data_IF_622894833459
#
_entry.id   IF_622894833459
#
_cell.length_a   1.000
_cell.length_b   1.000
_cell.length_c   1.000
_cell.angle_alpha   90.00
_cell.angle_beta   90.00
_cell.angle_gamma   90.00
#
_symmetry.space_group_name_H-M   'P 1'
#
loop_
_entity.id
_entity.type
_entity.pdbx_description
1 polymer ?
#
# COMPACT_ATOMS: atom_id res chain seq x y z
N UNK A 1 -16.82 71.02 11.33
CA UNK A 1 -15.57 70.74 11.47
C UNK A 1 -15.13 69.32 11.89
N UNK A 2 -15.05 68.05 11.19
CA UNK A 2 -14.96 67.08 11.46
C UNK A 2 -13.67 66.78 11.81
N UNK A 3 -13.04 65.89 13.03
CA UNK A 3 -12.00 65.54 13.14
C UNK A 3 -12.19 63.85 13.78
N UNK A 4 -11.74 63.77 12.55
CA UNK A 4 -11.70 61.82 12.85
C UNK A 4 -10.14 60.97 13.25
N UNK A 5 -10.61 60.94 14.40
CA UNK A 5 -9.24 60.36 15.39
C UNK A 5 -9.04 58.83 14.88
N UNK A 6 -8.26 58.63 13.68
CA UNK A 6 -7.43 57.14 13.72
C UNK A 6 -6.79 56.92 14.59
N UNK A 7 -6.99 56.07 15.14
CA UNK A 7 -5.90 55.43 16.10
C UNK A 7 -5.60 54.11 15.62
N UNK A 8 -4.05 54.03 15.21
CA UNK A 8 -3.88 52.21 14.47
C UNK A 8 -3.81 51.00 15.48
N UNK A 9 -4.55 50.01 15.31
CA UNK A 9 -3.89 48.60 15.61
C UNK A 9 -2.97 47.96 15.38
N UNK A 10 -1.61 48.14 15.82
CA UNK A 10 -0.64 47.25 15.80
C UNK A 10 -0.89 45.84 15.65
N UNK A 11 -1.43 45.31 14.51
CA UNK A 11 -1.60 43.88 14.67
C UNK A 11 0.36 43.33 14.69
N UNK A 12 0.95 43.03 15.41
CA UNK A 12 1.62 42.13 15.47
C UNK A 12 1.84 41.21 14.64
N UNK A 13 1.66 40.83 13.56
CA UNK A 13 1.88 39.22 13.18
C UNK A 13 2.79 38.35 13.43
N UNK A 14 3.15 37.45 14.63
CA UNK A 14 3.77 36.84 14.48
C UNK A 14 3.69 35.36 13.64
N UNK A 15 4.68 35.87 12.86
CA UNK A 15 4.90 34.58 11.44
C UNK A 15 5.29 33.17 11.96
N UNK A 16 4.18 32.67 12.87
CA UNK A 16 4.88 31.28 13.25
C UNK A 16 4.91 30.67 11.40
N UNK A 17 6.16 30.57 11.10
CA UNK A 17 6.48 29.93 9.60
C UNK A 17 5.87 28.25 10.44
N UNK A 18 5.61 27.41 9.87
CA UNK A 18 5.35 25.97 10.24
C UNK A 18 6.50 25.69 10.27
N UNK A 19 7.36 25.65 11.47
CA UNK A 19 9.19 24.33 11.38
C UNK A 19 8.14 23.02 10.47
N UNK A 20 8.27 22.57 9.44
CA UNK A 20 8.27 21.65 8.52
C UNK A 20 8.74 20.59 9.33
N UNK A 21 8.00 19.55 9.76
CA UNK A 21 8.60 18.75 10.62
C UNK A 21 8.92 17.53 10.19
N UNK A 22 10.20 17.55 10.09
CA UNK A 22 11.29 16.41 9.67
C UNK A 22 10.88 15.24 10.39
N UNK A 23 10.41 15.63 11.67
CA UNK A 23 10.27 14.46 13.09
C UNK A 23 9.74 13.19 12.40
N UNK A 24 8.20 14.02 11.54
CA UNK A 24 7.26 12.75 11.12
C UNK A 24 7.96 12.32 10.00
N UNK A 25 8.41 12.32 8.89
CA UNK A 25 9.08 11.70 7.81
C UNK A 25 9.81 10.42 8.48
N UNK A 26 11.30 10.99 9.30
CA UNK A 26 11.99 10.09 9.32
C UNK A 26 11.10 8.73 10.32
N UNK A 27 9.96 9.19 11.17
CA UNK A 27 9.66 7.86 12.03
C UNK A 27 8.80 7.38 11.32
N UNK A 28 8.17 8.02 10.31
CA UNK A 28 7.25 7.31 8.71
C UNK A 28 7.92 6.06 8.02
N UNK A 29 9.11 6.72 7.91
CA UNK A 29 10.30 6.06 6.84
C UNK A 29 10.66 4.87 7.79
N UNK A 30 11.38 4.91 8.65
CA UNK A 30 11.03 4.04 9.87
C UNK A 30 9.92 2.50 10.16
N UNK A 31 8.94 3.34 9.91
CA UNK A 31 7.77 2.33 9.84
C UNK A 31 7.15 1.76 9.37
N UNK A 32 7.73 2.42 7.34
CA UNK A 32 7.24 1.84 6.54
C UNK A 32 8.35 0.78 6.31
N UNK A 33 9.33 1.00 5.98
CA UNK A 33 10.43 0.45 6.02
C UNK A 33 10.37 -1.06 6.79
N UNK A 34 9.95 -1.25 7.90
CA UNK A 34 9.55 -2.09 8.99
C UNK A 34 8.56 -2.70 8.50
N UNK A 35 7.04 -2.30 7.89
CA UNK A 35 6.01 -2.96 7.23
C UNK A 35 6.72 -3.57 5.75
N UNK A 36 7.22 -3.11 5.43
CA UNK A 36 8.05 -3.62 4.00
C UNK A 36 8.55 -4.95 4.20
N UNK A 37 9.35 -4.71 5.01
CA UNK A 37 10.27 -6.13 5.76
C UNK A 37 9.45 -7.33 6.42
N UNK A 38 8.08 -6.74 7.08
CA UNK A 38 7.12 -7.74 7.33
C UNK A 38 6.35 -8.30 5.93
N UNK A 39 6.05 -7.24 5.22
CA UNK A 39 5.14 -7.60 3.85
C UNK A 39 6.42 -8.65 3.00
N UNK A 40 7.66 -8.69 2.90
CA UNK A 40 8.60 -9.42 2.03
C UNK A 40 8.34 -10.83 3.13
N UNK A 41 8.39 -11.29 4.53
CA UNK A 41 8.73 -12.02 5.00
C UNK A 41 7.02 -13.20 5.18
N UNK A 42 5.90 -12.32 4.61
CA UNK A 42 4.70 -12.84 4.49
C UNK A 42 4.36 -13.43 2.82
N UNK A 43 4.82 -12.23 2.32
CA UNK A 43 4.68 -13.05 1.01
C UNK A 43 5.46 -13.87 0.45
N UNK A 44 6.85 -14.05 0.79
CA UNK A 44 7.74 -14.79 0.55
C UNK A 44 7.07 -16.62 1.27
N UNK A 45 6.61 -16.68 2.52
CA UNK A 45 5.62 -18.01 2.96
C UNK A 45 4.54 -18.13 1.70
N UNK A 46 3.85 -17.06 1.39
CA UNK A 46 2.54 -17.32 0.63
C UNK A 46 2.89 -18.13 -0.38
N UNK A 47 4.23 -17.83 -1.16
CA UNK A 47 4.52 -18.07 -2.60
C UNK A 47 4.85 -19.42 -2.56
N UNK A 48 5.87 -19.56 -1.66
CA UNK A 48 5.98 -21.28 -0.98
C UNK A 48 4.49 -22.04 -1.15
N UNK A 49 3.58 -21.58 -0.63
CA UNK A 49 2.31 -22.31 -0.15
C UNK A 49 1.87 -22.58 -1.43
N UNK A 50 1.46 -21.63 -3.02
CA UNK A 50 1.22 -21.61 -3.94
C UNK A 50 2.40 -22.11 -4.80
N UNK A 51 3.26 -22.06 -5.06
CA UNK A 51 4.55 -22.22 -6.16
C UNK A 51 4.74 -23.95 -6.50
N UNK A 52 3.41 -24.51 -6.10
CA UNK A 52 3.27 -25.91 -6.35
C UNK A 52 1.40 -25.98 -7.18
N UNK A 53 0.80 -24.73 -7.17
CA UNK A 53 -0.68 -25.09 -7.87
C UNK A 53 -0.72 -25.08 -9.27
N UNK A 54 -1.33 -26.00 -9.96
CA UNK A 54 -1.20 -26.75 -11.43
C UNK A 54 -2.75 -26.03 -11.70
N UNK A 55 -2.78 -25.70 -13.09
CA UNK A 55 -3.63 -25.63 -14.35
C UNK A 55 -5.37 -25.75 -13.39
N UNK A 56 -5.96 -26.90 -13.27
CA UNK A 56 -7.56 -26.96 -12.56
C UNK A 56 -7.81 -26.22 -11.16
N UNK A 57 -6.55 -26.40 -10.45
CA UNK A 57 -7.23 -26.12 -9.09
C UNK A 57 -6.37 -24.13 -8.67
N UNK A 58 -5.96 -23.56 -9.78
CA UNK A 58 -5.42 -22.37 -9.79
C UNK A 58 -6.85 -21.33 -9.59
N UNK A 59 -6.57 -20.15 -8.85
CA UNK A 59 -7.33 -18.89 -8.62
C UNK A 59 -6.28 -18.17 -9.68
N UNK A 60 -7.33 -16.98 -9.98
CA UNK A 60 -7.46 -16.42 -11.45
C UNK A 60 -7.49 -14.84 -10.08
N UNK A 61 -6.66 -13.92 -10.47
CA UNK A 61 -6.57 -12.77 -10.23
C UNK A 61 -6.41 -11.58 -11.27
N UNK A 62 -6.83 -10.60 -11.61
CA UNK A 62 -5.83 -9.43 -12.76
C UNK A 62 -4.84 -9.28 -12.80
N UNK A 63 -4.41 -9.33 -13.77
CA UNK A 63 -2.91 -8.91 -13.79
C UNK A 63 -3.01 -7.56 -13.59
N UNK A 64 -1.55 -6.97 -12.63
CA UNK A 64 -1.60 -5.64 -13.09
C UNK A 64 -0.48 -4.93 -13.48
N UNK A 65 -0.40 -3.87 -14.12
CA UNK A 65 0.20 -3.23 -15.01
C UNK A 65 1.25 -2.38 -13.87
N UNK A 66 2.56 -3.53 -13.43
CA UNK A 66 3.53 -2.81 -12.14
C UNK A 66 4.25 -1.92 -12.78
N UNK A 67 4.17 -1.13 -13.68
CA UNK A 67 4.33 0.03 -13.95
C UNK A 67 5.91 0.86 -13.33
N UNK A 68 6.63 -0.21 -13.21
CA UNK A 68 8.16 0.29 -12.06
C UNK A 68 7.64 0.17 -10.43
N UNK A 69 6.85 -1.01 -10.00
CA UNK A 69 6.11 -0.92 -8.57
C UNK A 69 5.99 0.53 -8.22
N UNK A 70 5.30 0.89 -8.93
CA UNK A 70 4.41 2.37 -8.48
C UNK A 70 3.70 1.85 -7.08
N UNK A 71 3.22 2.57 -6.06
CA UNK A 71 1.98 2.94 -5.01
C UNK A 71 0.74 2.26 -5.59
N UNK A 72 0.56 3.00 -6.38
CA UNK A 72 -0.59 2.27 -7.17
C UNK A 72 -1.07 0.40 -7.43
N UNK A 73 0.22 0.18 -7.50
CA UNK A 73 0.09 -1.45 -7.59
C UNK A 73 -0.25 -2.01 -6.60
N UNK A 74 0.06 -1.45 -5.12
CA UNK A 74 0.10 -2.57 -4.00
C UNK A 74 -1.47 -1.88 -3.19
N UNK A 75 -2.48 -0.87 -3.98
CA UNK A 75 -3.38 -0.47 -3.19
C UNK A 75 -4.38 -1.90 -4.60
N UNK A 76 -4.19 -1.77 -5.79
CA UNK A 76 -4.59 -2.73 -6.55
C UNK A 76 -4.50 -4.05 -6.12
N UNK A 77 -3.03 -4.16 -5.78
CA UNK A 77 -3.10 -5.87 -5.34
C UNK A 77 -3.88 -6.23 -4.11
N UNK A 78 -3.72 -5.05 -2.88
CA UNK A 78 -5.02 -5.45 -2.07
C UNK A 78 -6.07 -5.70 -2.21
N UNK A 79 -6.94 -4.88 -3.59
CA UNK A 79 -8.52 -4.69 -3.79
C UNK A 79 -8.33 -6.12 -4.21
N UNK A 80 -7.49 -6.74 -4.84
CA UNK A 80 -7.56 -8.07 -6.07
C UNK A 80 -7.71 -9.11 -5.11
N UNK A 81 -6.58 -9.21 -4.39
CA UNK A 81 -6.49 -10.84 -3.17
C UNK A 81 -7.66 -10.34 -2.16
N UNK A 82 -8.30 -9.24 -1.62
CA UNK A 82 -9.50 -9.08 -0.93
C UNK A 82 -10.85 -9.53 -1.62
N UNK A 83 -10.88 -9.00 -3.12
CA UNK A 83 -12.23 -9.57 -3.48
C UNK A 83 -12.04 -11.18 -4.17
N UNK A 84 -10.83 -11.45 -4.67
CA UNK A 84 -11.14 -12.63 -5.39
C UNK A 84 -10.52 -13.70 -4.29
N UNK A 85 -9.65 -13.50 -3.30
CA UNK A 85 -8.72 -14.48 -2.37
C UNK A 85 -9.45 -14.91 -1.14
N UNK A 86 -9.56 -13.42 -0.25
CA UNK A 86 -9.99 -13.22 0.39
C UNK A 86 -11.22 -13.90 1.85
N UNK A 87 -11.78 -14.81 0.85
CA UNK A 87 -13.34 -15.09 0.87
C UNK A 87 -13.01 -16.86 0.89
N UNK A 88 -11.88 -17.21 0.19
CA UNK A 88 -12.14 -19.10 -0.06
C UNK A 88 -11.38 -19.28 0.88
N UNK A 89 -11.92 -21.16 0.72
CA UNK A 89 -12.06 -21.70 2.36
C UNK A 89 -10.86 -22.63 1.75
N UNK A 90 -10.04 -23.23 3.04
CA UNK A 90 -8.87 -23.72 2.80
C UNK A 90 -7.87 -23.33 3.79
N UNK A 91 -6.92 -23.83 4.39
CA UNK A 91 -5.95 -23.34 5.56
C UNK A 91 -4.93 -22.93 4.36
N UNK A 92 -4.52 -23.04 2.99
CA UNK A 92 -3.52 -22.14 2.20
C UNK A 92 -4.05 -20.77 1.65
N UNK A 93 -5.47 -20.47 2.33
CA UNK A 93 -5.89 -19.40 2.20
C UNK A 93 -6.03 -18.12 3.10
N UNK A 94 -5.45 -18.77 3.96
CA UNK A 94 -5.94 -18.15 5.80
C UNK A 94 -4.96 -17.05 5.90
N UNK A 95 -3.94 -16.72 5.09
CA UNK A 95 -2.74 -15.91 5.09
C UNK A 95 -3.76 -14.81 4.51
N UNK A 96 -4.47 -14.54 3.35
CA UNK A 96 -5.59 -13.89 2.78
C UNK A 96 -6.64 -12.63 3.25
N UNK A 97 -6.75 -13.63 4.56
CA UNK A 97 -8.11 -12.92 5.74
C UNK A 97 -7.88 -11.92 5.66
N UNK A 98 -8.14 -10.47 5.84
CA UNK A 98 -8.61 -9.21 6.22
C UNK A 98 -7.64 -9.11 7.40
N UNK A 99 -8.03 -9.75 8.36
CA UNK A 99 -7.48 -9.82 10.19
C UNK A 99 -5.56 -9.88 10.03
N UNK A 100 -5.47 -11.08 8.80
CA UNK A 100 -4.23 -11.17 8.81
C UNK A 100 -3.14 -10.67 8.37
N UNK A 101 -1.56 -10.90 8.80
CA UNK A 101 -0.89 -10.19 8.89
C UNK A 101 -0.42 -9.67 7.51
N UNK A 102 -0.71 -10.30 6.64
CA UNK A 102 -0.12 -9.95 4.88
C UNK A 102 -1.44 -8.93 4.50
N UNK A 103 -2.84 -9.30 4.80
CA UNK A 103 -3.40 -8.10 4.03
C UNK A 103 -3.68 -7.01 4.98
N UNK A 104 -3.79 -7.00 6.34
CA UNK A 104 -3.33 -5.95 7.26
C UNK A 104 -2.09 -5.42 6.87
N UNK A 105 -0.68 -5.80 6.77
CA UNK A 105 0.17 -5.05 6.59
C UNK A 105 0.11 -4.39 5.03
N UNK A 106 -0.45 -4.44 4.18
CA UNK A 106 -1.07 -4.16 2.76
C UNK A 106 -2.14 -3.11 3.06
N UNK A 107 -3.00 -3.21 3.83
CA UNK A 107 -3.71 -1.99 4.07
C UNK A 107 -2.95 -0.65 4.81
N UNK A 108 -2.62 -1.07 6.16
CA UNK A 108 -1.60 -0.21 7.06
C UNK A 108 -0.68 0.78 5.88
N UNK A 109 0.19 -0.40 4.61
CA UNK A 109 0.97 0.59 3.90
C UNK A 109 0.44 1.50 2.95
N UNK A 110 -1.00 1.10 2.22
CA UNK A 110 -1.51 1.70 1.80
C UNK A 110 -2.47 2.83 1.91
N UNK A 111 -2.93 2.82 3.47
CA UNK A 111 -3.12 4.14 4.60
C UNK A 111 -1.71 5.09 4.58
N UNK A 112 -0.74 4.50 4.62
CA UNK A 112 0.61 5.65 4.96
C UNK A 112 0.51 6.28 3.63
N UNK A 113 0.39 5.77 2.51
CA UNK A 113 0.43 6.49 1.35
C UNK A 113 -0.77 7.43 0.83
N UNK A 114 -1.48 6.89 0.98
CA UNK A 114 -2.91 8.07 1.02
C UNK A 114 -3.17 8.19 -0.54
N UNK A 115 -3.84 6.67 -1.16
CA UNK A 115 -4.32 5.88 -2.63
C UNK A 115 -4.86 5.65 -2.49
N UNK A 116 -6.23 6.56 -3.23
CA UNK A 116 -7.53 5.38 -3.47
C UNK A 116 -7.27 5.06 -4.54
N UNK A 117 -7.62 3.63 -4.07
CA UNK A 117 -7.66 2.62 -5.76
C UNK A 117 -8.22 3.21 -6.80
N UNK A 118 -8.43 2.99 -8.08
CA UNK A 118 -9.15 3.59 -8.81
C UNK A 118 -8.57 2.17 -9.98
N UNK A 119 -9.58 1.25 -9.62
CA UNK A 119 -9.48 0.24 -10.73
C UNK A 119 -9.18 0.80 -12.37
N UNK A 120 -8.49 0.33 -13.03
CA UNK A 120 -8.00 0.50 -14.34
C UNK A 120 -9.42 -0.64 -15.16
N UNK A 121 -9.92 0.96 -15.52
CA UNK A 121 -11.33 0.11 -16.34
C UNK A 121 -10.95 -0.74 -17.88
N UNK A 122 -9.53 -0.79 -18.37
CA UNK A 122 -9.68 -1.30 -19.50
C UNK A 122 -9.32 -2.66 -19.29
N UNK A 123 -9.58 -3.45 -20.62
CA UNK A 123 -9.91 -5.15 -20.58
C UNK A 123 -8.62 -5.93 -19.63
N UNK A 124 -9.00 -6.40 -18.67
CA UNK A 124 -8.44 -6.79 -17.40
C UNK A 124 -7.90 -8.53 -18.03
N UNK A 125 -6.60 -8.95 -18.63
CA UNK A 125 -6.02 -10.15 -18.23
C UNK A 125 -5.81 -10.58 -17.10
N UNK A 126 -6.42 -11.88 -17.06
CA UNK A 126 -6.06 -12.93 -15.89
C UNK A 126 -4.76 -13.34 -15.77
N UNK A 127 -4.05 -13.13 -14.63
CA UNK A 127 -3.24 -14.27 -14.37
C UNK A 127 -3.32 -15.36 -13.29
N UNK A 128 -2.80 -16.62 -13.24
CA UNK A 128 -2.64 -17.20 -11.94
C UNK A 128 -1.93 -16.98 -10.95
N UNK A 129 -2.84 -17.21 -9.68
CA UNK A 129 -2.30 -16.25 -8.52
C UNK A 129 -0.89 -16.81 -7.94
N UNK A 130 -0.34 -17.68 -8.23
CA UNK A 130 0.95 -18.20 -8.15
C UNK A 130 1.89 -17.69 -9.21
N UNK A 131 1.34 -17.09 -9.94
CA UNK A 131 2.21 -16.08 -10.90
C UNK A 131 2.50 -14.63 -10.21
N UNK A 132 1.06 -14.41 -9.83
CA UNK A 132 0.55 -13.58 -9.21
C UNK A 132 2.17 -12.65 -8.08
N UNK A 133 1.81 -13.58 -6.83
CA UNK A 133 2.31 -13.41 -6.02
C UNK A 133 3.53 -12.91 -6.01
N UNK A 134 4.81 -13.80 -6.70
CA UNK A 134 6.12 -13.19 -6.83
C UNK A 134 6.20 -12.11 -7.81
N UNK A 135 5.24 -11.63 -8.39
CA UNK A 135 5.13 -10.51 -9.05
C UNK A 135 5.03 -9.43 -7.83
N UNK A 136 3.92 -9.57 -6.98
CA UNK A 136 3.95 -8.46 -6.12
C UNK A 136 5.20 -8.08 -4.67
N UNK A 137 5.37 -9.78 -4.31
CA UNK A 137 7.22 -9.81 -3.53
C UNK A 137 8.12 -9.23 -4.41
N UNK A 138 8.29 -9.71 -5.60
CA UNK A 138 9.51 -8.44 -6.34
C UNK A 138 9.24 -6.87 -6.28
N UNK A 139 8.05 -6.47 -6.47
CA UNK A 139 7.33 -4.79 -5.57
C UNK A 139 7.86 -5.09 -4.73
N UNK A 140 7.10 -5.35 -3.31
CA UNK A 140 7.42 -5.52 -2.21
C UNK A 140 8.93 -5.10 -1.86
N UNK A 141 10.26 -6.25 -2.24
CA UNK A 141 11.52 -6.24 -2.29
C UNK A 141 11.86 -4.80 -2.83
N UNK A 142 11.37 -4.02 -4.20
CA UNK A 142 12.14 -2.75 -4.32
C UNK A 142 12.01 -1.99 -4.05
N UNK A 143 10.36 -1.51 -3.61
CA UNK A 143 10.19 -0.68 -2.31
C UNK A 143 11.32 -0.99 -1.14
N UNK A 144 10.91 -1.95 -0.61
CA UNK A 144 11.89 -2.11 0.76
C UNK A 144 13.44 -1.79 0.39
N UNK A 145 14.01 -2.46 -0.49
CA UNK A 145 15.30 -1.52 -0.75
C UNK A 145 15.31 -0.03 -0.97
N UNK A 146 14.47 0.26 -1.49
CA UNK A 146 14.59 1.56 -1.39
C UNK A 146 13.99 2.81 0.26
N UNK A 147 12.99 2.16 0.90
CA UNK A 147 12.89 2.99 1.73
C UNK A 147 14.32 2.57 2.88
N UNK A 148 14.18 3.98 3.05
CA UNK A 148 15.59 4.50 3.99
C UNK A 148 14.84 4.30 5.65
#
# INVERSE_FOLDING_TARGET
MMRTLLLLAFAVLTSSAPVHNNANSSAKGHSDRKLLGELVDELEKTVKIFSKETGDKSVFVTELQTNGCKREVFCQAEQELKTKVSGRSGAKFDHFRTDKKLMRNLNIYNKHHGKTCKPDVEVQTEMPLHEFLPMLLTCVKNEFSQAK
#
